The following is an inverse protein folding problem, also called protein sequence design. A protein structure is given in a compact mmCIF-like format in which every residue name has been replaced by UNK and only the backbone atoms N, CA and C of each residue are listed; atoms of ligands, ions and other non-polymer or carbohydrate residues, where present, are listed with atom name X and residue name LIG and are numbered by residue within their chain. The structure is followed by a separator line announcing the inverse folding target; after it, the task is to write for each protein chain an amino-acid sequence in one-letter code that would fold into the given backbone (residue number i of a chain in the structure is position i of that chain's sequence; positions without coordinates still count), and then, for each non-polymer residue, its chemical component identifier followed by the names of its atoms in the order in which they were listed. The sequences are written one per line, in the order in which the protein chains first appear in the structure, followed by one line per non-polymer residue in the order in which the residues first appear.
data_IF_834752318714
#
_entry.id   IF_834752318714
#
_cell.length_a   1.000
_cell.length_b   1.000
_cell.length_c   1.000
_cell.angle_alpha   90.00
_cell.angle_beta   90.00
_cell.angle_gamma   90.00
#
_symmetry.space_group_name_H-M   'P 1'
#
loop_
_entity.id
_entity.type
_entity.pdbx_description
1 polymer ?
#
# COMPACT_ATOMS: atom_id res chain seq x y z
N UNK A 1 14.35 13.65 17.17
CA UNK A 1 13.90 12.53 16.52
C UNK A 1 14.15 11.78 17.26
N UNK A 2 13.54 10.67 18.00
CA UNK A 2 14.48 9.78 18.71
C UNK A 2 14.99 8.19 17.99
N UNK A 3 16.11 8.08 17.86
CA UNK A 3 16.86 6.74 17.21
C UNK A 3 15.36 5.56 17.59
N UNK A 4 14.91 4.68 16.07
CA UNK A 4 14.29 3.81 16.35
C UNK A 4 14.57 2.50 16.56
N UNK A 5 14.74 1.44 17.61
CA UNK A 5 15.46 0.63 18.25
C UNK A 5 14.79 -0.65 17.50
N UNK A 6 16.28 -1.02 17.55
CA UNK A 6 16.31 -2.53 15.98
C UNK A 6 17.29 -3.45 15.95
N UNK A 7 16.58 -4.64 16.08
CA UNK A 7 17.48 -5.80 15.79
C UNK A 7 17.52 -6.37 14.45
N UNK A 8 18.44 -7.10 13.57
CA UNK A 8 18.55 -7.45 12.72
C UNK A 8 19.91 -8.73 13.04
N UNK A 9 19.14 -9.47 12.23
CA UNK A 9 20.04 -10.97 11.39
C UNK A 9 20.42 -11.55 10.00
N UNK A 10 21.01 -12.21 9.36
CA UNK A 10 21.25 -13.10 8.01
C UNK A 10 21.63 -13.95 8.56
N UNK A 11 20.01 -15.13 8.55
CA UNK A 11 19.79 -16.64 8.41
C UNK A 11 19.93 -17.21 6.96
N UNK A 12 20.09 -18.39 6.98
CA UNK A 12 19.88 -19.17 5.98
C UNK A 12 18.14 -20.02 6.03
N UNK A 13 17.61 -19.70 5.49
CA UNK A 13 16.35 -20.84 5.13
C UNK A 13 15.24 -20.76 4.16
N UNK A 14 13.99 -21.01 3.82
CA UNK A 14 13.35 -21.04 3.00
C UNK A 14 12.83 -19.82 2.74
N UNK A 15 13.04 -19.66 1.24
CA UNK A 15 12.52 -18.53 0.49
C UNK A 15 11.56 -18.53 -0.65
N UNK A 16 10.83 -17.50 -0.83
CA UNK A 16 9.64 -18.29 -2.30
C UNK A 16 10.49 -18.81 -3.45
N UNK A 17 12.17 -18.86 -3.29
CA UNK A 17 12.67 -18.90 -4.64
C UNK A 17 13.79 -20.67 -4.29
N UNK A 18 13.22 -21.45 -2.77
CA UNK A 18 14.19 -22.09 -2.65
C UNK A 18 14.73 -22.00 -1.33
N UNK A 19 16.06 -22.32 -1.17
CA UNK A 19 16.82 -22.25 -0.01
C UNK A 19 17.18 -21.49 -0.69
N UNK A 20 17.61 -20.46 0.46
CA UNK A 20 18.43 -18.77 0.49
C UNK A 20 19.06 -18.64 1.75
N UNK A 21 19.30 -16.99 1.59
CA UNK A 21 19.72 -16.16 2.87
C UNK A 21 18.62 -14.86 2.65
N UNK A 22 17.90 -14.91 3.88
CA UNK A 22 17.13 -14.12 4.35
C UNK A 22 17.70 -13.28 5.09
N UNK A 23 17.25 -12.04 5.16
CA UNK A 23 17.64 -10.89 6.32
C UNK A 23 16.23 -10.65 6.96
N UNK A 24 16.42 -10.46 8.30
CA UNK A 24 15.45 -10.31 9.14
C UNK A 24 15.71 -9.22 10.17
N UNK A 25 14.88 -8.35 9.97
CA UNK A 25 14.75 -7.13 11.19
C UNK A 25 13.89 -6.69 11.51
N UNK A 26 14.41 -6.43 12.88
CA UNK A 26 12.65 -6.23 13.76
C UNK A 26 13.23 -4.52 14.40
N UNK A 27 12.20 -3.67 13.77
CA UNK A 27 12.38 -2.19 14.18
C UNK A 27 11.29 -2.14 15.48
N UNK A 28 11.67 -1.43 16.70
CA UNK A 28 10.48 -1.02 17.82
C UNK A 28 9.90 0.31 17.58
N UNK A 29 8.73 0.41 17.51
CA UNK A 29 8.12 1.65 17.92
C UNK A 29 7.02 1.77 19.06
N UNK A 30 7.67 2.17 20.25
CA UNK A 30 6.60 1.85 21.85
C UNK A 30 6.50 0.05 21.76
N UNK A 31 5.52 -0.29 21.92
CA UNK A 31 4.93 -1.35 21.64
C UNK A 31 4.87 -1.99 20.86
N UNK A 32 4.68 -1.55 19.45
CA UNK A 32 4.60 -2.16 18.22
C UNK A 32 6.00 -2.56 17.54
N UNK A 33 5.91 -3.83 16.93
CA UNK A 33 7.33 -4.49 16.04
C UNK A 33 7.16 -4.62 14.74
N UNK A 34 7.68 -3.50 13.72
CA UNK A 34 7.77 -3.86 12.11
C UNK A 34 8.51 -5.08 12.43
N UNK A 35 8.57 -6.18 11.71
CA UNK A 35 9.57 -7.16 11.10
C UNK A 35 9.93 -7.13 9.71
N UNK A 36 10.70 -7.23 8.75
CA UNK A 36 10.96 -6.99 7.63
C UNK A 36 11.97 -8.29 7.35
N UNK A 37 10.90 -9.13 6.32
CA UNK A 37 11.77 -10.36 5.35
C UNK A 37 12.30 -9.93 4.71
N UNK A 38 13.61 -10.31 3.89
CA UNK A 38 14.13 -9.62 2.37
C UNK A 38 15.05 -10.83 2.26
N UNK A 39 14.76 -11.11 0.88
CA UNK A 39 15.07 -12.24 -0.02
C UNK A 39 15.73 -12.10 -1.18
N UNK A 40 16.30 -12.37 -2.66
CA UNK A 40 16.39 -12.01 -3.58
C UNK A 40 16.39 -13.57 -4.58
N UNK A 41 15.70 -13.61 -5.55
CA UNK A 41 15.71 -14.70 -6.50
C UNK A 41 17.54 -14.79 -7.05
N UNK A 42 18.15 -13.66 -6.96
CA UNK A 42 19.78 -13.43 -7.27
C UNK A 42 20.23 -14.01 -5.99
N UNK A 43 20.91 -15.15 -5.60
CA UNK A 43 21.43 -15.59 -4.74
C UNK A 43 22.88 -14.73 -4.85
N UNK A 44 23.69 -14.89 -5.75
CA UNK A 44 24.64 -14.24 -6.17
C UNK A 44 24.85 -13.22 -5.79
N UNK A 45 24.02 -11.95 -6.17
CA UNK A 45 23.86 -10.47 -5.91
C UNK A 45 23.26 -10.53 -4.47
N UNK A 46 23.03 -11.36 -3.63
CA UNK A 46 22.39 -11.40 -2.38
C UNK A 46 23.55 -10.23 -1.15
N UNK A 47 24.28 -9.60 -1.27
CA UNK A 47 24.81 -8.83 -0.52
C UNK A 47 24.74 -7.31 -1.04
N UNK A 48 24.17 -7.09 -2.47
CA UNK A 48 24.06 -5.97 -3.13
C UNK A 48 22.77 -5.43 -2.79
N UNK A 49 21.82 -6.67 -2.79
CA UNK A 49 20.23 -6.12 -2.61
C UNK A 49 20.50 -5.78 -0.87
N UNK A 50 21.11 -6.58 -0.60
CA UNK A 50 21.11 -6.41 1.07
C UNK A 50 21.19 -5.54 1.37
N UNK A 51 22.22 -4.48 1.21
CA UNK A 51 22.76 -3.49 1.09
C UNK A 51 21.48 -2.27 1.03
N UNK A 52 20.73 -2.38 0.07
CA UNK A 52 19.63 -1.88 -0.38
C UNK A 52 18.42 -1.73 0.35
N UNK A 53 18.22 -3.49 0.70
CA UNK A 53 16.82 -3.51 2.02
C UNK A 53 17.41 -2.42 3.02
N UNK A 54 18.43 -2.82 3.75
CA UNK A 54 19.50 -2.13 4.85
C UNK A 54 19.37 -0.89 4.93
N UNK A 55 19.58 -0.35 3.68
CA UNK A 55 19.16 1.61 3.79
C UNK A 55 17.81 1.70 3.44
N UNK A 56 17.03 0.69 2.89
CA UNK A 56 15.37 0.88 3.33
C UNK A 56 14.73 1.12 4.43
N UNK A 57 15.52 0.18 5.30
CA UNK A 57 14.88 0.07 6.90
C UNK A 57 15.58 0.86 7.77
N UNK A 58 17.00 1.33 7.52
CA UNK A 58 17.10 2.53 8.13
C UNK A 58 16.52 3.93 7.90
N UNK A 59 15.80 4.12 6.65
CA UNK A 59 15.54 5.51 6.54
C UNK A 59 13.63 5.07 7.26
N UNK A 60 13.41 4.09 7.65
CA UNK A 60 12.08 3.99 9.02
C UNK A 60 12.09 4.89 9.91
N UNK A 61 10.72 5.66 9.46
CA UNK A 61 10.48 6.16 10.66
C UNK A 61 9.13 7.10 11.20
N UNK A 62 8.75 7.35 12.31
CA UNK A 62 7.95 7.87 12.23
C UNK A 62 7.16 8.92 11.25
N UNK A 63 5.82 8.88 11.27
CA UNK A 63 5.29 9.81 10.17
C UNK A 63 5.75 11.29 10.60
N UNK A 64 6.24 11.83 10.48
CA UNK A 64 6.46 13.25 10.50
C UNK A 64 5.29 14.72 10.02
N UNK A 65 5.16 15.47 10.59
CA UNK A 65 3.58 16.24 10.45
C UNK A 65 3.57 16.88 8.84
N UNK A 66 4.42 16.73 7.90
CA UNK A 66 4.38 16.62 6.37
C UNK A 66 4.13 15.57 6.02
N UNK A 67 4.35 14.56 6.73
CA UNK A 67 4.12 12.92 6.00
C UNK A 67 2.33 12.88 6.56
N UNK A 68 1.93 13.03 7.53
CA UNK A 68 0.53 13.12 8.27
C UNK A 68 -0.13 13.93 7.24
N UNK A 69 0.52 15.03 6.83
CA UNK A 69 -0.33 16.12 5.96
C UNK A 69 -1.07 15.30 4.35
N UNK A 70 -0.42 14.04 4.07
CA UNK A 70 -0.01 13.30 2.57
C UNK A 70 -0.57 11.84 3.06
N UNK A 71 -0.10 11.49 3.83
CA UNK A 71 -1.06 9.88 4.29
C UNK A 71 -2.26 10.72 5.15
N UNK A 72 -3.50 10.85 4.18
CA UNK A 72 -4.81 11.06 4.56
C UNK A 72 -5.26 9.47 4.43
N UNK A 73 -6.52 8.88 5.38
CA UNK A 73 -7.09 7.80 5.33
C UNK A 73 -7.94 7.93 3.76
N UNK A 74 -8.36 7.29 3.33
CA UNK A 74 -9.17 7.45 2.46
C UNK A 74 -10.68 6.70 2.90
N UNK A 75 -11.59 7.48 2.31
CA UNK A 75 -13.02 8.04 3.18
C UNK A 75 -13.62 7.68 1.93
N UNK A 76 -14.92 7.46 2.27
CA UNK A 76 -16.53 7.42 1.67
C UNK A 76 -16.72 8.52 1.31
N UNK A 77 -16.95 8.83 0.04
CA UNK A 77 -17.67 10.37 0.16
C UNK A 77 -18.93 10.54 -1.24
N UNK A 78 -19.95 11.06 -0.76
CA UNK A 78 -20.77 11.43 -2.43
C UNK A 78 -20.46 12.63 -2.70
N UNK A 79 -20.49 12.37 -4.48
CA UNK A 79 -20.12 13.22 -5.32
C UNK A 79 -21.25 13.22 -6.23
N UNK A 80 -21.33 14.10 -6.22
CA UNK A 80 -22.94 14.69 -7.93
C UNK A 80 -22.22 13.99 -9.00
N UNK A 81 -22.75 13.04 -9.75
CA UNK A 81 -22.59 13.38 -10.95
C UNK A 81 -23.02 14.13 -12.21
N UNK A 82 -22.17 14.44 -12.80
CA UNK A 82 -21.82 15.78 -13.75
C UNK A 82 -20.96 15.14 -15.27
N UNK A 83 -20.60 16.10 -16.36
CA UNK A 83 -20.07 15.96 -17.28
C UNK A 83 -18.84 14.96 -17.13
N UNK A 84 -17.93 15.31 -16.43
CA UNK A 84 -16.57 14.86 -16.18
C UNK A 84 -16.41 13.29 -15.03
N UNK A 85 -17.27 12.92 -14.92
CA UNK A 85 -17.74 11.92 -13.84
C UNK A 85 -18.62 11.10 -14.25
N UNK A 86 -19.49 11.10 -14.96
CA UNK A 86 -20.46 10.64 -15.91
C UNK A 86 -20.69 9.15 -16.16
N UNK A 87 -19.74 8.21 -15.95
CA UNK A 87 -19.50 7.09 -15.87
C UNK A 87 -18.59 5.99 -14.93
N UNK A 88 -18.68 5.23 -14.01
CA UNK A 88 -17.91 4.15 -13.27
C UNK A 88 -16.59 4.02 -14.13
N UNK A 89 -16.47 3.51 -15.42
CA UNK A 89 -15.50 3.76 -15.72
C UNK A 89 -14.39 4.84 -15.95
N UNK A 90 -14.85 6.27 -15.94
CA UNK A 90 -14.09 7.43 -15.45
C UNK A 90 -13.96 7.46 -14.16
N UNK A 91 -14.62 7.30 -13.43
CA UNK A 91 -14.43 7.34 -12.12
C UNK A 91 -13.63 6.47 -11.09
N UNK A 92 -13.54 5.71 -11.94
CA UNK A 92 -12.63 4.03 -11.73
C UNK A 92 -10.75 4.75 -11.80
N UNK A 93 -10.64 5.72 -12.97
CA UNK A 93 -9.44 6.16 -13.24
C UNK A 93 -8.60 6.87 -12.19
N UNK A 94 -9.53 7.63 -11.12
CA UNK A 94 -8.25 7.98 -10.32
C UNK A 94 -9.25 7.73 -8.70
N UNK A 95 -9.62 6.19 -8.91
CA UNK A 95 -9.96 5.75 -7.48
C UNK A 95 -8.60 5.29 -6.64
N UNK A 96 -8.20 5.25 -5.92
CA UNK A 96 -7.17 4.87 -4.92
C UNK A 96 -7.39 2.69 -4.73
N UNK A 97 -8.85 2.52 -5.03
CA UNK A 97 -8.70 0.68 -5.30
C UNK A 97 -7.76 0.39 -5.95
N UNK A 98 -7.24 -0.50 -6.05
CA UNK A 98 -6.41 -1.10 -6.66
C UNK A 98 -6.74 -2.26 -7.35
N UNK A 99 -8.09 -3.37 -7.12
CA UNK A 99 -8.40 -4.70 -7.89
C UNK A 99 -9.38 -4.18 -8.08
N UNK A 100 -10.48 -4.80 -9.14
CA UNK A 100 -11.85 -4.98 -9.55
C UNK A 100 -12.51 -3.13 -9.25
N UNK A 101 -11.60 -2.40 -9.45
CA UNK A 101 -12.34 -0.70 -9.19
C UNK A 101 -14.17 -0.68 -10.17
N UNK A 102 -14.09 -0.68 -11.23
CA UNK A 102 -15.15 -0.36 -11.58
C UNK A 102 -16.45 -1.55 -10.53
N UNK A 103 -16.11 -2.95 -10.46
CA UNK A 103 -17.42 -3.84 -9.83
C UNK A 103 -17.14 -3.13 -8.16
N UNK A 104 -16.13 -2.82 -8.03
CA UNK A 104 -16.24 -2.43 -6.23
C UNK A 104 -16.97 -1.14 -6.48
N UNK A 105 -16.87 -0.25 -7.04
CA UNK A 105 -17.55 1.08 -7.36
C UNK A 105 -19.17 0.56 -7.51
N UNK A 106 -19.33 -0.23 -8.44
CA UNK A 106 -20.74 -0.44 -8.70
C UNK A 106 -21.46 -1.05 -6.97
N UNK A 107 -20.99 -1.85 -6.98
CA UNK A 107 -21.39 -2.61 -5.27
C UNK A 107 -21.55 -1.28 -4.81
N UNK A 108 -20.51 -0.83 -4.39
CA UNK A 108 -20.67 0.33 -3.54
C UNK A 108 -21.78 1.49 -3.39
N UNK A 109 -21.87 1.31 -4.68
CA UNK A 109 -23.02 2.57 -5.53
C UNK A 109 -24.80 1.54 -5.60
N UNK A 110 -24.51 0.00 -5.04
CA UNK A 110 -25.91 -0.82 -5.95
C UNK A 110 -25.84 -0.59 -7.45
N UNK A 111 -24.75 -0.53 -8.05
CA UNK A 111 -24.64 -0.48 -9.69
C UNK A 111 -24.61 -2.04 -10.49
N UNK A 112 -24.27 -2.51 -9.57
CA UNK A 112 -23.66 -4.04 -9.93
C UNK A 112 -25.03 -4.79 -10.65
N UNK A 113 -24.34 -5.55 -11.95
CA UNK A 113 -22.93 -5.92 -12.37
C UNK A 113 -22.90 -4.56 -14.13
N UNK A 114 -23.45 -4.08 -14.00
CA UNK A 114 -23.03 -2.94 -15.63
C UNK A 114 -24.06 -1.72 -15.29
N UNK A 115 -24.76 -1.81 -14.52
CA UNK A 115 -25.16 -0.27 -14.44
C UNK A 115 -24.52 1.05 -14.54
N UNK A 116 -24.72 2.27 -15.03
CA UNK A 116 -24.15 3.49 -15.08
C UNK A 116 -24.86 4.48 -14.02
N UNK A 117 -24.32 5.40 -13.71
CA UNK A 117 -24.88 6.69 -12.86
C UNK A 117 -25.66 7.90 -13.63
N UNK A 118 -26.63 7.97 -13.14
CA UNK A 118 -26.96 9.37 -14.27
C UNK A 118 -26.76 10.34 -13.76
N UNK A 119 -27.01 11.32 -14.60
CA UNK A 119 -26.38 12.74 -14.67
C UNK A 119 -27.09 13.40 -13.59
N UNK A 120 -26.62 14.07 -12.36
CA UNK A 120 -26.83 14.44 -10.79
C UNK A 120 -27.19 13.52 -10.29
N UNK A 121 -27.38 12.20 -10.04
CA UNK A 121 -27.09 11.35 -9.17
C UNK A 121 -25.94 11.59 -7.80
N UNK A 122 -26.42 11.14 -6.70
CA UNK A 122 -25.64 11.30 -5.71
C UNK A 122 -25.20 9.74 -5.50
N UNK A 123 -23.36 9.64 -6.09
CA UNK A 123 -23.01 8.32 -5.92
C UNK A 123 -21.78 8.26 -4.74
N UNK A 124 -21.25 7.17 -4.22
CA UNK A 124 -20.16 7.42 -2.62
C UNK A 124 -19.10 7.19 -4.03
N UNK A 125 -17.78 7.90 -3.42
CA UNK A 125 -16.28 7.10 -4.05
C UNK A 125 -15.72 6.84 -3.25
N UNK A 126 -14.38 6.59 -3.30
CA UNK A 126 -13.43 6.08 -2.53
C UNK A 126 -12.43 7.27 -2.92
N UNK A 127 -11.80 8.33 -1.72
CA UNK A 127 -10.65 9.06 -1.87
C UNK A 127 -9.53 9.14 -0.86
#
# INVERSE_FOLDING_TARGET
MGQLAGYQAIVNGKTPYGQGKVRIAVVFDGLRAFVFFATTKRADRFVEVDKQVLTSIKSFSRLNAKDRKVAKELKVVLVKVGQHNKSIKLLAKNSPITHHVEDQLRLLNDLFPNREPKLGDLIKIVR
#
